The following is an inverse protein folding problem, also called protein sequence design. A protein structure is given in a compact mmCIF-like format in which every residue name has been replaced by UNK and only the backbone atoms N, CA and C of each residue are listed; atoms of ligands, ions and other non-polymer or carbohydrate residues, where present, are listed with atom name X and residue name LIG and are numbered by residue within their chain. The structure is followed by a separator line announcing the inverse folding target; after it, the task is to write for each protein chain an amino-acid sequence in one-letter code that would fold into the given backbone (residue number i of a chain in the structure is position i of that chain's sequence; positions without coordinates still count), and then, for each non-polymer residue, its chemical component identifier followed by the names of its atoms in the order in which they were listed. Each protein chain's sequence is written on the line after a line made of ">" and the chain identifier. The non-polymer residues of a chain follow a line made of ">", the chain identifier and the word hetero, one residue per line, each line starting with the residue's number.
data_IF_298352373363
#
_entry.id   IF_298352373363
#
_cell.length_a   1.000
_cell.length_b   1.000
_cell.length_c   1.000
_cell.angle_alpha   90.00
_cell.angle_beta   90.00
_cell.angle_gamma   90.00
#
_symmetry.space_group_name_H-M   'P 1'
#
loop_
_entity.id
_entity.type
_entity.pdbx_description
1 polymer ?
#
# COMPACT_ATOMS: atom_id res chain seq x y z
N UNK A 1 -2.73 -5.04 -2.15
CA UNK A 1 -2.04 -5.99 -0.70
C UNK A 1 -0.79 -4.77 -0.35
N UNK A 2 -0.33 -5.45 0.46
CA UNK A 2 0.48 -4.64 1.05
C UNK A 2 2.18 -4.39 0.57
N UNK A 3 2.33 -5.42 -0.77
CA UNK A 3 3.22 -4.79 -1.95
C UNK A 3 3.11 -3.38 -2.72
N UNK A 4 2.02 -2.92 -2.80
CA UNK A 4 1.65 -1.95 -3.70
C UNK A 4 2.39 -0.46 -3.50
N UNK A 5 2.59 0.02 -2.03
CA UNK A 5 3.53 1.06 -2.17
C UNK A 5 4.69 0.85 -2.46
N UNK A 6 5.42 -0.28 -2.14
CA UNK A 6 6.46 -1.22 -2.65
C UNK A 6 6.78 -0.89 -4.28
N UNK A 7 5.70 -1.13 -5.03
CA UNK A 7 5.49 -0.90 -6.20
C UNK A 7 5.29 1.07 -6.83
N UNK A 8 5.09 1.07 -6.06
CA UNK A 8 4.97 3.02 -6.20
C UNK A 8 6.17 3.68 -5.90
N UNK A 9 6.90 2.79 -5.21
CA UNK A 9 8.30 3.36 -4.78
C UNK A 9 9.90 2.63 -5.93
N UNK A 10 9.05 2.16 -6.35
CA UNK A 10 10.01 1.18 -7.76
C UNK A 10 9.73 2.40 -8.37
N UNK A 11 8.18 2.59 -8.92
CA UNK A 11 7.33 3.49 -9.82
C UNK A 11 8.36 5.03 -10.00
N UNK A 12 7.90 5.48 -9.18
CA UNK A 12 8.75 6.71 -8.88
C UNK A 12 10.33 6.81 -8.74
N UNK A 13 10.85 6.33 -8.48
CA UNK A 13 12.00 5.57 -8.68
C UNK A 13 12.83 5.39 -10.47
N UNK A 14 11.32 5.20 -10.92
CA UNK A 14 11.61 4.70 -12.15
C UNK A 14 12.47 3.19 -12.34
N UNK A 15 12.52 2.59 -11.42
CA UNK A 15 13.05 1.08 -11.48
C UNK A 15 12.15 0.15 -12.13
N UNK A 16 12.59 -0.47 -13.20
CA UNK A 16 11.59 -1.64 -13.96
C UNK A 16 11.39 -2.93 -13.27
N UNK A 17 10.54 -3.48 -12.98
CA UNK A 17 10.22 -4.45 -12.12
C UNK A 17 9.61 -5.43 -12.97
N UNK A 18 9.27 -6.57 -12.26
CA UNK A 18 8.34 -8.20 -12.86
C UNK A 18 7.66 -8.60 -11.44
N UNK A 19 6.55 -8.40 -11.74
CA UNK A 19 5.57 -8.84 -10.53
C UNK A 19 5.23 -10.62 -10.88
N UNK A 20 5.77 -11.18 -9.82
CA UNK A 20 5.90 -12.51 -9.73
C UNK A 20 4.87 -13.13 -8.75
N UNK A 21 3.52 -13.76 -8.94
CA UNK A 21 2.49 -13.92 -8.35
C UNK A 21 2.91 -15.36 -7.76
N UNK A 22 2.78 -15.27 -6.09
CA UNK A 22 2.70 -16.65 -5.42
C UNK A 22 1.10 -16.82 -5.64
N UNK A 23 0.65 -18.09 -6.06
CA UNK A 23 -0.84 -18.27 -6.92
C UNK A 23 -1.66 -19.67 -6.16
N UNK A 24 -0.60 -20.50 -5.14
CA UNK A 24 -0.65 -21.63 -4.81
C UNK A 24 0.20 -21.91 -3.34
N UNK A 25 -0.53 -22.62 -2.59
CA UNK A 25 -0.06 -22.87 -0.92
C UNK A 25 1.79 -23.51 -1.53
N UNK A 26 1.74 -24.48 -2.12
CA UNK A 26 3.21 -25.02 -2.71
C UNK A 26 4.05 -24.24 -3.02
N UNK A 27 3.29 -23.16 -3.71
CA UNK A 27 4.47 -22.10 -4.13
C UNK A 27 5.17 -21.35 -2.69
N UNK A 28 4.21 -20.72 -1.93
CA UNK A 28 4.26 -20.34 -1.20
C UNK A 28 5.21 -21.36 -0.38
N UNK A 29 5.06 -22.30 -0.21
CA UNK A 29 6.02 -23.46 0.63
C UNK A 29 7.31 -23.58 0.14
N UNK A 30 7.95 -23.48 -1.12
CA UNK A 30 8.74 -23.66 -2.06
C UNK A 30 9.49 -22.16 -2.01
N UNK A 31 8.65 -21.00 -2.07
CA UNK A 31 9.48 -19.78 -1.69
C UNK A 31 10.07 -19.66 0.24
N UNK A 32 9.62 -20.17 0.90
CA UNK A 32 9.63 -20.25 2.10
C UNK A 32 10.90 -21.47 2.52
N UNK A 33 11.54 -22.19 1.50
CA UNK A 33 11.98 -23.13 2.14
C UNK A 33 13.61 -22.72 1.15
N UNK A 34 13.25 -21.78 0.38
CA UNK A 34 14.70 -20.70 -0.35
C UNK A 34 15.51 -19.99 1.10
N UNK A 35 15.29 -20.04 1.91
CA UNK A 35 15.89 -19.21 3.59
C UNK A 35 15.40 -17.45 2.65
N UNK A 36 14.89 -16.77 1.46
CA UNK A 36 14.64 -15.66 1.15
C UNK A 36 13.85 -14.75 1.65
N UNK A 37 12.79 -15.77 2.62
CA UNK A 37 12.03 -14.85 3.36
C UNK A 37 11.88 -15.52 5.34
N UNK A 38 12.99 -14.48 5.77
CA UNK A 38 13.53 -14.62 6.94
C UNK A 38 12.44 -14.53 7.97
N UNK A 39 10.85 -14.63 7.29
CA UNK A 39 10.14 -13.92 8.75
C UNK A 39 8.60 -14.66 8.00
N UNK A 40 9.15 -15.72 7.51
CA UNK A 40 7.66 -16.75 6.28
C UNK A 40 6.65 -15.70 5.91
N UNK A 41 6.72 -14.07 5.55
CA UNK A 41 6.11 -13.06 5.25
C UNK A 41 5.53 -12.36 3.81
N UNK A 42 4.99 -12.63 3.43
CA UNK A 42 5.13 -11.47 1.75
C UNK A 42 4.60 -10.17 2.18
N UNK A 43 5.13 -9.43 1.17
CA UNK A 43 5.76 -9.52 0.06
C UNK A 43 7.23 -9.91 0.02
N UNK A 44 7.71 -9.46 -0.87
CA UNK A 44 9.08 -10.31 -1.26
C UNK A 44 9.78 -8.88 -2.06
N UNK A 45 10.61 -8.31 -1.86
CA UNK A 45 11.60 -7.89 -3.30
C UNK A 45 12.93 -8.19 -3.46
N UNK A 46 13.02 -8.39 -4.68
CA UNK A 46 14.54 -9.01 -4.90
C UNK A 46 15.20 -8.02 -5.67
N UNK A 47 16.34 -7.30 -5.25
CA UNK A 47 17.07 -6.23 -6.07
C UNK A 47 18.55 -5.82 -5.28
N UNK A 48 18.95 -5.59 -6.97
CA UNK A 48 20.85 -5.42 -6.59
C UNK A 48 21.72 -6.43 -5.75
N UNK A 49 21.07 -7.89 -5.92
CA UNK A 49 21.29 -9.16 -4.91
C UNK A 49 20.89 -8.72 -3.54
N UNK A 50 19.96 -8.19 -2.91
CA UNK A 50 19.55 -8.28 -2.16
C UNK A 50 17.87 -9.02 -2.03
N UNK A 51 17.62 -9.90 -0.85
CA UNK A 51 16.33 -10.46 -0.92
C UNK A 51 15.76 -9.79 0.53
N UNK A 52 14.31 -8.38 -0.11
CA UNK A 52 14.03 -7.76 1.29
C UNK A 52 12.48 -8.31 1.98
N UNK A 53 12.46 -8.79 2.75
CA UNK A 53 11.08 -8.75 3.12
C UNK A 53 10.45 -7.68 4.17
N UNK A 54 9.04 -7.70 4.82
CA UNK A 54 8.73 -6.51 5.40
C UNK A 54 8.49 -5.37 4.20
N UNK A 55 7.56 -4.50 4.11
CA UNK A 55 7.11 -3.65 3.35
C UNK A 55 7.76 -2.08 3.79
N UNK A 56 8.16 -2.21 5.15
CA UNK A 56 8.56 -0.80 5.72
C UNK A 56 9.79 -0.90 5.40
N UNK A 57 10.25 -1.74 5.60
CA UNK A 57 11.91 -1.90 5.13
C UNK A 57 12.16 -1.40 3.50
N UNK A 58 11.46 -2.28 2.69
CA UNK A 58 11.57 -2.21 0.82
C UNK A 58 11.29 -0.47 0.73
N UNK A 59 10.38 0.24 1.66
CA UNK A 59 9.78 1.37 0.81
C UNK A 59 11.48 2.17 1.33
N UNK A 60 11.35 2.06 2.40
CA UNK A 60 13.13 2.68 3.33
C UNK A 60 13.96 3.07 2.17
N UNK A 61 14.23 1.45 1.89
CA UNK A 61 15.40 1.15 1.13
C UNK A 61 15.66 1.92 -0.29
N UNK A 62 14.49 1.95 -0.89
CA UNK A 62 13.87 2.12 -2.29
C UNK A 62 13.95 4.17 -2.23
N UNK A 63 13.42 4.45 -0.78
CA UNK A 63 13.56 5.67 -0.54
C UNK A 63 14.95 6.32 -0.63
N UNK A 64 15.37 5.53 -0.11
CA UNK A 64 17.12 6.03 0.39
C UNK A 64 18.26 6.04 -1.29
N UNK A 65 17.44 5.07 -2.08
CA UNK A 65 18.15 4.72 -3.15
C UNK A 65 17.48 6.11 -4.23
N UNK A 66 15.99 6.47 -4.41
CA UNK A 66 16.07 7.16 -4.58
C UNK A 66 16.07 8.40 -4.59
N UNK A 67 16.38 8.92 -3.54
CA UNK A 67 17.14 10.24 -2.50
C UNK A 67 16.15 11.19 -2.47
N UNK A 68 14.59 9.95 -1.88
CA UNK A 68 13.35 10.67 -1.48
C UNK A 68 12.91 10.58 0.16
N UNK A 69 13.97 10.27 0.80
CA UNK A 69 14.28 10.27 2.38
C UNK A 69 14.69 11.59 3.39
N UNK A 70 14.17 12.41 2.65
CA UNK A 70 14.70 13.94 3.39
C UNK A 70 16.22 14.26 2.88
N UNK A 71 16.44 15.37 2.81
CA UNK A 71 17.78 15.72 3.12
C UNK A 71 18.39 15.97 4.32
N UNK A 72 17.87 16.04 5.52
CA UNK A 72 18.80 15.40 6.71
C UNK A 72 17.62 14.55 7.21
N UNK A 73 18.47 14.61 8.82
CA UNK A 73 18.28 13.51 9.93
C UNK A 73 16.39 14.10 10.21
N UNK A 74 16.31 15.15 10.76
CA UNK A 74 14.96 15.53 10.96
C UNK A 74 14.07 15.34 9.72
N UNK A 75 14.14 15.53 8.22
CA UNK A 75 13.68 15.35 7.60
C UNK A 75 13.28 13.56 7.06
N UNK A 76 14.32 12.71 7.80
CA UNK A 76 14.07 11.47 6.98
C UNK A 76 13.41 10.93 8.72
N UNK A 77 13.72 11.89 10.19
CA UNK A 77 12.71 10.92 10.98
C UNK A 77 11.44 11.73 11.02
N UNK A 78 10.81 12.54 10.41
CA UNK A 78 9.60 13.23 10.13
C UNK A 78 8.93 12.39 8.93
N UNK A 79 9.62 11.52 7.66
CA UNK A 79 9.15 10.34 6.50
C UNK A 79 8.96 9.68 7.67
N UNK A 80 9.73 8.80 8.47
CA UNK A 80 8.92 7.99 9.25
C UNK A 80 8.21 7.74 10.25
N UNK A 81 7.70 8.95 10.65
CA UNK A 81 6.78 8.93 11.84
C UNK A 81 5.48 9.35 10.99
N UNK A 82 5.37 9.85 9.54
CA UNK A 82 4.27 9.77 8.60
C UNK A 82 4.24 8.32 8.12
N UNK A 83 5.43 7.66 7.67
CA UNK A 83 4.87 6.50 7.22
C UNK A 83 4.56 5.55 8.61
N UNK A 84 4.55 5.77 9.61
CA UNK A 84 3.89 4.65 10.70
C UNK A 84 2.56 5.16 10.77
N UNK A 85 2.15 6.57 10.59
CA UNK A 85 0.91 6.97 11.02
C UNK A 85 0.24 7.05 9.44
N UNK A 86 0.89 6.46 8.50
CA UNK A 86 -0.09 6.39 7.44
C UNK A 86 0.01 4.68 7.33
N UNK A 87 0.65 3.76 7.94
CA UNK A 87 0.28 2.33 8.05
C UNK A 87 -0.43 1.85 8.85
N UNK A 88 -0.96 2.82 9.84
CA UNK A 88 -2.43 2.94 10.66
C UNK A 88 -3.46 3.33 10.06
N UNK A 89 -3.08 4.34 9.03
CA UNK A 89 -4.31 4.29 8.24
C UNK A 89 -4.66 3.27 7.32
N UNK A 90 -3.77 3.01 6.61
CA UNK A 90 -4.07 1.91 5.60
C UNK A 90 -4.86 0.48 5.67
N UNK A 91 -3.87 0.95 6.87
CA UNK A 91 -4.73 -0.87 7.38
C UNK A 91 -6.11 -1.57 6.95
N UNK A 92 -7.09 -0.55 7.16
CA UNK A 92 -8.12 0.15 7.21
C UNK A 92 -8.98 -0.10 5.44
N UNK A 93 -8.06 0.50 5.14
CA UNK A 93 -7.92 -0.31 3.18
C UNK A 93 -8.02 -1.27 3.01
N UNK A 94 -6.88 -1.81 3.44
CA UNK A 94 -6.07 -3.48 3.41
C UNK A 94 -7.54 -4.22 3.70
N UNK A 95 -8.39 -3.78 4.42
CA UNK A 95 -9.02 -4.59 5.17
C UNK A 95 -10.75 -4.76 4.50
N UNK A 96 -10.73 -3.67 2.98
CA UNK A 96 -11.48 -3.34 2.88
C UNK A 96 -12.41 -4.45 1.96
N UNK A 97 -12.04 -5.07 1.36
CA UNK A 97 -12.31 -6.11 0.41
C UNK A 97 -12.82 -7.41 1.43
N UNK A 98 -12.43 -7.26 2.63
CA UNK A 98 -12.44 -8.59 3.30
C UNK A 98 -14.25 -8.03 4.27
N UNK A 99 -14.59 -6.96 4.36
CA UNK A 99 -15.76 -6.98 5.26
C UNK A 99 -17.10 -7.66 4.35
N UNK A 100 -18.09 -7.25 5.15
CA UNK A 100 -19.46 -8.59 4.57
C UNK A 100 -20.35 -7.18 3.42
N UNK A 101 -19.92 -6.06 3.17
CA UNK A 101 -20.40 -5.55 1.92
C UNK A 101 -19.36 -4.35 2.00
N UNK A 102 -20.00 -3.74 0.99
CA UNK A 102 -19.81 -2.18 0.29
C UNK A 102 -19.55 -1.10 1.57
N UNK A 103 -20.97 -1.33 1.79
CA UNK A 103 -21.41 -0.33 2.82
C UNK A 103 -20.63 -0.23 3.70
N UNK A 104 -20.31 -1.50 4.67
CA UNK A 104 -19.75 -1.50 5.92
C UNK A 104 -18.08 -1.32 5.34
N UNK A 105 -17.06 -1.92 4.23
CA UNK A 105 -16.02 -0.91 4.09
C UNK A 105 -15.91 0.38 3.82
N UNK A 106 -17.10 0.57 3.12
CA UNK A 106 -16.87 2.33 3.13
C UNK A 106 -17.22 3.42 4.31
N UNK A 107 -18.12 2.52 5.52
CA UNK A 107 -18.19 3.56 6.55
C UNK A 107 -16.98 3.29 7.36
N UNK A 108 -16.12 1.79 7.77
CA UNK A 108 -15.01 1.70 8.03
C UNK A 108 -13.87 2.41 7.56
N UNK A 109 -13.99 2.99 6.02
CA UNK A 109 -12.82 3.80 5.66
C UNK A 109 -13.06 5.58 6.05
N UNK A 110 -14.77 5.72 6.24
CA UNK A 110 -14.81 7.14 6.39
C UNK A 110 -14.81 7.27 7.51
N UNK A 111 -14.60 6.53 8.66
CA UNK A 111 -14.64 6.57 9.69
C UNK A 111 -13.24 6.96 10.08
N UNK A 112 -12.38 5.88 9.67
CA UNK A 112 -10.44 6.02 9.60
C UNK A 112 -10.28 7.51 9.34
N UNK A 113 -10.72 8.18 7.85
CA UNK A 113 -11.10 9.24 7.31
C UNK A 113 -10.78 10.47 8.35
N UNK A 114 -11.83 10.65 8.52
CA UNK A 114 -12.30 11.71 10.30
C UNK A 114 -11.64 11.18 11.22
N UNK A 115 -10.85 10.21 11.19
CA UNK A 115 -9.29 10.14 12.08
C UNK A 115 -8.52 10.86 11.94
N UNK A 116 -7.95 10.42 10.61
CA UNK A 116 -6.33 10.97 10.25
C UNK A 116 -6.87 12.10 9.23
N UNK A 117 -7.64 12.05 8.16
CA UNK A 117 -7.70 13.51 7.54
C UNK A 117 -7.43 14.90 7.71
N UNK A 118 -7.99 14.82 9.02
CA UNK A 118 -8.05 16.50 9.62
C UNK A 118 -6.60 16.84 10.29
N UNK A 119 -6.17 15.55 10.49
CA UNK A 119 -4.56 16.00 11.20
C UNK A 119 -3.49 16.13 9.82
N UNK A 120 -3.75 15.27 8.65
CA UNK A 120 -2.87 15.05 7.79
C UNK A 120 -3.30 16.19 6.89
N UNK A 121 -4.33 16.84 6.52
CA UNK A 121 -4.80 18.12 6.04
C UNK A 121 -4.42 19.30 7.03
N UNK A 122 -4.33 19.88 7.92
CA UNK A 122 -3.90 20.72 8.91
C UNK A 122 -2.42 20.88 8.92
N UNK A 123 -1.52 18.99 8.80
CA UNK A 123 0.01 19.76 9.07
C UNK A 123 0.52 19.96 7.41
N UNK A 124 0.04 19.41 6.48
CA UNK A 124 0.18 19.50 5.16
C UNK A 124 -0.16 21.70 4.91
N UNK A 125 -1.21 21.68 5.56
CA UNK A 125 -1.65 23.39 5.37
C UNK A 125 -0.62 24.30 6.26
N UNK A 126 -0.41 23.50 7.39
CA UNK A 126 1.15 24.64 8.40
C UNK A 126 2.19 24.88 8.32
N UNK A 127 2.61 23.14 6.79
CA UNK A 127 4.07 23.24 6.65
C UNK A 127 3.97 24.55 5.21
N UNK A 128 3.18 24.36 4.70
CA UNK A 128 2.70 25.48 3.56
C UNK A 128 3.42 25.29 2.03
N UNK A 129 4.38 24.44 2.26
CA UNK A 129 4.61 23.56 0.83
C UNK A 129 4.74 22.65 -0.14
N UNK A 130 2.79 22.01 0.67
CA UNK A 130 2.36 21.22 -0.05
C UNK A 130 2.80 19.65 0.19
N UNK A 131 4.49 19.25 0.73
CA UNK A 131 4.82 18.40 0.98
C UNK A 131 4.77 18.03 2.66
N UNK A 132 4.76 16.36 3.31
CA UNK A 132 4.82 16.07 4.42
C UNK A 132 5.78 15.87 4.98
N UNK A 133 7.24 16.26 4.58
CA UNK A 133 8.46 15.95 5.17
C UNK A 133 9.67 16.94 3.99
N UNK A 134 10.09 17.72 5.07
CA UNK A 134 11.38 18.33 4.49
C UNK A 134 10.76 19.46 3.26
N UNK A 135 11.39 19.96 2.16
CA UNK A 135 11.62 21.12 1.48
C UNK A 135 10.67 20.52 -0.09
N UNK A 136 10.73 19.16 -0.84
CA UNK A 136 10.42 18.26 -1.57
C UNK A 136 9.94 17.08 -1.69
N UNK A 137 9.31 16.57 -2.30
CA UNK A 137 8.69 15.35 -2.45
C UNK A 137 9.40 13.85 -1.50
N UNK A 138 8.96 13.49 -0.83
CA UNK A 138 9.37 12.45 -0.18
C UNK A 138 8.89 11.05 0.05
N UNK A 139 9.37 10.40 0.81
CA UNK A 139 9.06 9.25 0.88
C UNK A 139 7.50 9.10 1.74
N UNK A 140 7.26 10.16 2.83
CA UNK A 140 6.02 10.46 3.43
C UNK A 140 4.44 10.69 2.44
N UNK A 141 5.33 11.53 1.14
CA UNK A 141 4.06 12.11 0.28
C UNK A 141 3.94 10.84 -0.43
N UNK A 142 4.78 9.83 -1.07
CA UNK A 142 4.48 8.74 -2.03
C UNK A 142 3.46 7.84 -0.97
N UNK A 143 3.38 7.61 0.17
CA UNK A 143 2.89 6.68 0.92
C UNK A 143 1.46 7.28 1.22
N UNK A 144 1.39 8.18 1.46
CA UNK A 144 0.25 8.71 1.60
C UNK A 144 -0.67 8.90 0.64
N UNK A 145 -0.35 9.20 -0.65
CA UNK A 145 -0.81 9.57 -1.74
C UNK A 145 -1.27 7.48 -1.91
N UNK A 146 -0.90 6.77 -2.06
CA UNK A 146 -0.57 5.66 -2.77
C UNK A 146 -2.14 5.34 -1.70
N UNK A 147 -1.79 5.53 0.15
CA UNK A 147 -3.07 4.63 0.51
C UNK A 147 -4.63 5.47 0.27
N UNK A 148 -4.07 6.95 -0.29
CA UNK A 148 -5.52 7.63 -0.45
C UNK A 148 -5.66 7.49 -2.02
N UNK A 149 -4.68 6.40 -2.94
CA UNK A 149 -5.50 5.74 -4.14
C UNK A 149 -6.29 4.92 -3.74
N UNK A 150 -6.16 3.86 -2.96
CA UNK A 150 -6.87 2.53 -2.32
C UNK A 150 -8.17 3.23 -1.48
N UNK A 151 -7.99 4.55 -0.75
CA UNK A 151 -9.36 4.71 -0.34
C UNK A 151 -10.46 5.48 -1.36
N UNK A 152 -9.92 6.21 -2.49
CA UNK A 152 -10.74 6.70 -3.34
C UNK A 152 -11.52 5.50 -4.43
N UNK A 153 -10.45 4.42 -4.65
CA UNK A 153 -11.43 3.32 -5.13
C UNK A 153 -12.70 3.04 -4.33
N UNK A 154 -12.85 3.13 -3.15
CA UNK A 154 -13.99 2.73 -2.67
C UNK A 154 -15.32 3.85 -2.14
N UNK A 155 -14.41 5.28 -2.02
CA UNK A 155 -15.10 6.61 -1.51
C UNK A 155 -14.17 7.53 -2.63
N UNK A 156 -14.69 8.01 -3.61
CA UNK A 156 -14.48 8.87 -4.50
C UNK A 156 -14.56 10.18 -3.99
N UNK A 157 -15.14 10.73 -3.60
CA UNK A 157 -15.51 11.87 -2.93
C UNK A 157 -14.46 12.28 -1.60
N UNK A 158 -13.82 11.43 -1.07
CA UNK A 158 -13.32 11.44 0.27
C UNK A 158 -12.02 12.37 0.63
N UNK A 159 -11.75 12.80 0.03
CA UNK A 159 -11.09 14.02 -0.76
C UNK A 159 -11.68 15.93 -0.95
N UNK A 160 -13.04 15.64 -0.99
CA UNK A 160 -13.38 16.75 -1.34
C UNK A 160 -13.42 17.83 -0.01
N UNK A 161 -13.11 17.67 1.22
CA UNK A 161 -13.22 18.77 2.21
C UNK A 161 -11.72 18.55 2.70
N UNK A 162 -10.63 18.25 1.97
CA UNK A 162 -9.49 18.45 2.49
C UNK A 162 -8.53 18.60 0.63
N UNK A 163 -8.59 20.08 0.75
CA UNK A 163 -8.16 20.94 -0.37
C UNK A 163 -6.02 20.50 -0.19
N UNK A 164 -5.50 20.59 0.61
CA UNK A 164 -4.32 20.22 1.05
C UNK A 164 -3.56 18.93 0.63
N UNK A 165 -4.86 17.85 1.21
CA UNK A 165 -4.26 15.95 0.67
C UNK A 165 -5.08 16.21 -0.64
N UNK A 166 -5.80 16.57 -0.97
CA UNK A 166 -6.28 16.34 -2.78
C UNK A 166 -4.91 16.98 -3.30
N UNK A 167 -4.26 17.96 -3.20
CA UNK A 167 -3.56 18.86 -4.11
C UNK A 167 -1.98 17.72 -4.07
N UNK A 168 -2.02 17.47 -2.58
CA UNK A 168 -0.69 16.34 -2.39
C UNK A 168 -0.65 15.08 -3.31
N UNK A 169 -2.18 14.89 -3.19
CA UNK A 169 -2.48 13.01 -4.07
C UNK A 169 -2.30 13.65 -5.43
N UNK A 170 -3.23 14.83 -6.00
CA UNK A 170 -2.74 14.52 -7.30
C UNK A 170 -1.72 15.20 -8.27
N UNK A 171 -0.46 15.61 -7.55
CA UNK A 171 0.97 15.90 -7.78
C UNK A 171 1.58 14.70 -7.40
N UNK A 172 1.76 13.48 -6.73
CA UNK A 172 2.15 12.25 -6.53
C UNK A 172 1.78 11.16 -7.99
N UNK A 173 0.53 10.98 -7.73
CA UNK A 173 -0.11 10.75 -8.93
C UNK A 173 0.32 10.74 -10.75
N UNK A 174 0.51 12.26 -10.87
CA UNK A 174 1.17 12.75 -12.31
C UNK A 174 2.40 13.03 -11.96
N UNK A 175 3.56 12.19 -11.12
CA UNK A 175 4.79 12.13 -10.97
C UNK A 175 5.02 10.83 -12.76
N UNK A 176 5.94 10.90 -13.42
CA UNK A 176 6.07 10.50 -14.74
C UNK A 176 6.03 9.28 -14.31
N UNK A 177 6.77 8.32 -13.14
CA UNK A 177 6.80 7.21 -13.42
C UNK A 177 5.64 6.64 -12.75
N UNK A 178 4.72 6.94 -11.70
CA UNK A 178 3.32 6.74 -10.95
C UNK A 178 2.26 6.59 -11.94
N UNK A 179 2.24 7.76 -12.88
CA UNK A 179 1.46 7.79 -13.84
C UNK A 179 1.66 7.35 -14.98
N UNK A 180 2.80 6.43 -14.87
CA UNK A 180 2.62 5.10 -16.06
C UNK A 180 2.43 3.95 -15.72
N UNK A 181 2.64 3.80 -14.06
CA UNK A 181 2.65 3.01 -13.69
C UNK A 181 1.01 2.52 -13.34
N UNK A 182 0.58 3.69 -12.94
CA UNK A 182 -0.96 3.36 -12.41
C UNK A 182 -1.67 3.18 -13.75
N UNK A 183 -1.33 3.05 -14.88
CA UNK A 183 -1.64 3.30 -16.48
C UNK A 183 -1.45 1.32 -16.87
N UNK A 184 -0.84 0.81 -16.76
CA UNK A 184 0.17 -0.43 -16.86
C UNK A 184 -0.62 -1.50 -16.86
N UNK A 185 -0.61 -2.62 -17.02
CA UNK A 185 -0.99 -3.92 -16.66
C UNK A 185 -0.67 -4.62 -15.66
N UNK A 186 0.62 -4.10 -14.91
CA UNK A 186 1.09 -4.55 -13.27
C UNK A 186 0.39 -3.79 -12.19
N UNK A 187 -0.36 -2.56 -12.92
CA UNK A 187 -1.56 -2.20 -11.46
C UNK A 187 -2.19 -3.09 -11.63
N UNK A 188 -2.39 -3.89 -10.02
CA UNK A 188 -3.71 -4.91 -9.74
C UNK A 188 -4.99 -3.94 -9.96
N UNK A 189 -6.64 -4.00 -10.14
CA UNK A 189 -7.27 -3.54 -9.61
C UNK A 189 -7.55 -3.25 -8.35
N UNK A 190 -8.72 -2.82 -8.44
CA UNK A 190 -9.77 -2.81 -6.93
C UNK A 190 -9.94 -4.53 -6.14
N UNK A 191 -9.28 -4.65 -4.93
CA UNK A 191 -9.94 -6.19 -4.70
C UNK A 191 -10.93 -6.28 -4.61
N UNK A 192 -11.32 -7.76 -5.39
CA UNK A 192 -12.99 -7.83 -5.21
C UNK A 192 -13.03 -9.69 -4.49
N UNK A 193 -14.11 -10.34 -4.78
CA UNK A 193 -14.58 -11.40 -3.59
C UNK A 193 -13.26 -12.41 -3.97
N UNK A 194 -12.53 -12.63 -5.35
CA UNK A 194 -12.33 -13.55 -5.67
C UNK A 194 -10.90 -13.14 -5.33
N UNK A 195 -9.98 -12.16 -4.83
CA UNK A 195 -8.66 -12.08 -3.98
C UNK A 195 -8.79 -12.08 -2.93
N UNK A 196 -10.12 -12.26 -2.01
CA UNK A 196 -10.09 -12.98 -0.68
C UNK A 196 -10.13 -14.18 -0.72
N UNK A 197 -10.65 -14.52 -1.58
CA UNK A 197 -10.45 -16.31 -1.84
C UNK A 197 -9.17 -17.01 -1.85
N UNK A 198 -8.65 -15.76 -2.85
CA UNK A 198 -7.15 -16.33 -3.07
C UNK A 198 -5.89 -16.15 -2.21
N UNK A 199 -6.25 -15.02 -0.93
CA UNK A 199 -5.67 -14.76 -0.56
C UNK A 199 -5.86 -15.97 0.73
N UNK A 200 -6.46 -16.41 1.23
CA UNK A 200 -6.93 -17.14 2.31
C UNK A 200 -6.66 -18.32 1.25
N UNK A 201 -7.00 -18.94 0.59
CA UNK A 201 -6.20 -20.29 -0.33
C UNK A 201 -4.85 -20.43 -0.30
N UNK A 202 -4.01 -19.47 -0.81
CA UNK A 202 -2.53 -19.54 -0.36
C UNK A 202 -2.16 -18.97 0.51
N UNK A 203 -2.26 -18.70 1.91
CA UNK A 203 -2.22 -18.17 3.13
C UNK A 203 -2.81 -19.54 3.99
N UNK A 204 -3.73 -20.63 3.48
CA UNK A 204 -4.22 -21.53 3.90
C UNK A 204 -4.77 -20.83 5.54
N UNK A 205 -5.45 -20.17 5.03
CA UNK A 205 -6.65 -19.59 5.90
C UNK A 205 -8.56 -19.42 6.07
N UNK A 206 -8.57 -19.61 7.09
CA UNK A 206 -9.89 -19.38 7.26
C UNK A 206 -10.45 -18.17 6.38
N UNK A 207 -11.90 -18.56 4.90
CA UNK A 207 -12.53 -17.01 5.01
C UNK A 207 -13.07 -16.66 5.75
N UNK A 208 -13.60 -14.91 5.99
CA UNK A 208 -14.30 -14.13 6.71
C UNK A 208 -15.80 -15.64 7.00
N UNK A 209 -16.30 -14.99 8.33
CA UNK A 209 -17.17 -15.88 8.60
C UNK A 209 -18.37 -15.64 7.61
N UNK A 210 -18.82 -14.34 7.14
CA UNK A 210 -19.78 -14.44 6.19
C UNK A 210 -19.77 -14.66 4.80
N UNK A 211 -18.51 -15.44 4.29
CA UNK A 211 -18.67 -15.92 3.08
C UNK A 211 -18.18 -17.35 3.28
N UNK A 212 -18.85 -18.37 4.62
CA UNK A 212 -18.63 -19.59 4.94
C UNK A 212 -19.16 -20.41 3.55
N UNK A 213 -20.02 -20.06 3.02
CA UNK A 213 -20.39 -21.34 1.94
C UNK A 213 -19.06 -21.29 0.80
N UNK A 214 -18.19 -20.08 0.61
CA UNK A 214 -17.49 -20.58 -0.40
C UNK A 214 -16.06 -21.40 0.13
N UNK A 215 -16.15 -21.43 0.97
CA UNK A 215 -15.14 -22.33 2.20
C UNK A 215 -14.78 -23.61 1.51
N UNK A 216 -16.48 -24.03 0.33
CA UNK A 216 -16.52 -25.26 0.16
C UNK A 216 -15.47 -25.30 -1.52
N UNK A 217 -15.05 -24.52 -1.85
CA UNK A 217 -14.10 -24.49 -2.84
C UNK A 217 -12.51 -24.06 -2.75
N UNK A 218 -12.13 -24.10 -1.46
CA UNK A 218 -10.82 -24.18 -1.12
C UNK A 218 -10.32 -25.26 -0.58
N UNK A 219 -11.24 -26.72 -0.46
CA UNK A 219 -10.89 -27.70 -0.13
C UNK A 219 -10.98 -28.34 -1.14
N UNK A 220 -11.58 -28.70 -1.93
CA UNK A 220 -11.77 -29.34 -3.19
C UNK A 220 -10.81 -29.07 -4.22
N UNK A 221 -9.62 -28.34 -4.06
CA UNK A 221 -8.32 -28.39 -4.98
C UNK A 221 -6.77 -28.71 -4.38
N UNK A 222 -7.19 -29.35 -3.27
CA UNK A 222 -5.86 -30.34 -2.57
C UNK A 222 -5.64 -31.19 -3.38
#
# INVERSE_FOLDING_TARGET
>A
GRAETTRWMLAINQIQFTNVQVTTPQELASLRLTGKLPFDQMPLLEINGLCLSQSAAMIRYLARLGKIYGDNDQDAVMCDMFAGAVADFAETGLQAAFQPTAEVAIANLNDKFQKFGPKFEAHLAANGNGVCAGSRLSLADVVLAEALSGYLEWCPAILETTPHIKALNERVVDQPGIAKYLKSTQRYPKPATEYVVDVARVLQRALPGHMADANQFILTTS
#
